data_IF_108507277468
#
_entry.id   IF_108507277468
#
_cell.length_a   1.000
_cell.length_b   1.000
_cell.length_c   1.000
_cell.angle_alpha   90.00
_cell.angle_beta   90.00
_cell.angle_gamma   90.00
#
_symmetry.space_group_name_H-M   'P 1'
#
loop_
_entity.id
_entity.type
_entity.pdbx_description
1 polymer ?
#
# COMPACT_ATOMS: atom_id res chain seq x y z
N UNK A 1 15.46 -1.28 16.67
CA UNK A 1 14.63 -1.18 16.56
C UNK A 1 14.47 -1.13 15.22
N UNK A 2 13.96 -1.91 14.52
CA UNK A 2 13.63 -1.96 12.71
C UNK A 2 12.65 -1.38 12.33
N UNK A 3 12.99 -1.08 11.06
CA UNK A 3 11.47 -0.41 10.19
C UNK A 3 11.35 -1.62 9.32
N UNK A 4 10.19 -1.55 9.24
CA UNK A 4 9.36 -3.06 8.26
C UNK A 4 8.26 -1.80 7.24
N UNK A 5 8.03 -1.87 5.81
CA UNK A 5 7.28 -1.74 4.57
C UNK A 5 6.72 -2.55 4.89
N UNK A 6 5.04 -2.52 4.49
CA UNK A 6 3.93 -3.25 3.83
C UNK A 6 3.47 -2.91 2.60
N UNK A 7 3.37 -3.81 2.16
CA UNK A 7 2.83 -3.80 0.75
C UNK A 7 1.29 -3.58 0.79
N UNK A 8 0.43 -3.30 -0.28
CA UNK A 8 -1.33 -3.68 -0.31
C UNK A 8 -1.58 -4.72 0.31
N UNK A 9 -2.57 -4.83 0.77
CA UNK A 9 -3.34 -5.54 1.81
C UNK A 9 -4.55 -6.28 1.14
N UNK A 10 -5.65 -5.34 0.67
CA UNK A 10 -6.83 -5.46 0.10
C UNK A 10 -7.98 -6.36 0.96
N UNK A 11 -7.96 -6.42 2.28
CA UNK A 11 -8.88 -6.86 3.37
C UNK A 11 -8.33 -8.56 3.66
N UNK A 12 -7.01 -8.72 3.35
CA UNK A 12 -6.21 -9.90 3.42
C UNK A 12 -5.84 -10.20 4.92
N UNK A 13 -6.51 -9.85 5.64
CA UNK A 13 -6.28 -10.47 6.84
C UNK A 13 -5.33 -11.36 7.56
N UNK A 14 -5.81 -12.53 7.01
CA UNK A 14 -4.87 -13.84 7.06
C UNK A 14 -3.45 -13.95 6.64
N UNK A 15 -3.32 -12.83 5.50
CA UNK A 15 -2.28 -12.70 4.83
C UNK A 15 -0.94 -11.71 5.56
N UNK A 16 -1.85 -10.74 6.40
CA UNK A 16 -1.53 -9.50 7.15
C UNK A 16 -0.77 -10.23 8.73
N UNK A 17 -1.87 -10.96 9.01
CA UNK A 17 -1.22 -12.19 10.29
C UNK A 17 -0.03 -12.76 10.27
N UNK A 18 -0.02 -13.26 8.81
CA UNK A 18 1.20 -14.00 8.60
C UNK A 18 1.94 -13.58 8.62
N UNK A 19 2.86 -12.35 7.67
CA UNK A 19 3.88 -11.85 7.52
C UNK A 19 4.18 -11.14 8.42
N UNK A 20 3.34 -10.37 9.35
CA UNK A 20 3.48 -10.00 10.74
C UNK A 20 4.30 -10.66 11.75
N UNK A 21 3.95 -12.63 11.68
CA UNK A 21 4.67 -13.40 12.32
C UNK A 21 5.91 -13.84 11.64
N UNK A 22 6.21 -14.22 10.12
CA UNK A 22 6.98 -14.28 9.73
C UNK A 22 8.21 -13.37 10.01
N UNK A 23 8.33 -12.36 9.76
CA UNK A 23 9.46 -11.47 9.89
C UNK A 23 9.11 -11.23 11.56
N UNK A 24 8.91 -11.53 12.61
CA UNK A 24 9.12 -11.71 13.64
C UNK A 24 8.78 -9.98 14.52
N UNK A 25 7.66 -9.82 13.95
CA UNK A 25 7.48 -8.24 14.23
C UNK A 25 7.35 -8.24 15.78
N UNK A 26 7.86 -7.14 16.70
CA UNK A 26 7.63 -6.46 18.25
C UNK A 26 7.27 -5.22 18.28
N UNK A 27 6.57 -4.78 18.99
CA UNK A 27 6.10 -3.86 19.75
C UNK A 27 7.44 -2.57 19.79
N UNK A 28 8.66 -2.42 19.52
CA UNK A 28 9.85 -1.58 19.22
C UNK A 28 9.72 -1.89 18.06
N UNK A 29 9.48 -2.18 17.03
CA UNK A 29 9.56 -2.19 15.30
C UNK A 29 8.49 -0.80 15.19
N UNK A 30 9.42 -0.05 14.39
CA UNK A 30 8.20 0.88 13.24
C UNK A 30 7.43 0.27 11.97
N UNK A 31 6.35 0.46 11.78
CA UNK A 31 5.58 -0.13 10.76
C UNK A 31 5.37 0.83 10.04
N UNK A 32 5.37 0.84 8.34
CA UNK A 32 4.82 1.22 7.41
C UNK A 32 4.01 1.05 6.60
N UNK A 33 2.98 1.22 6.75
CA UNK A 33 1.49 0.62 5.58
C UNK A 33 1.34 0.99 4.40
N UNK A 34 2.13 1.20 3.07
CA UNK A 34 1.42 1.71 2.11
C UNK A 34 0.50 2.00 1.33
N UNK A 35 -0.99 1.63 2.03
CA UNK A 35 -2.62 2.23 1.54
C UNK A 35 -2.95 0.73 1.00
N UNK A 36 -4.27 0.88 0.56
CA UNK A 36 -4.45 -0.51 -0.14
C UNK A 36 -5.49 -1.20 0.87
N UNK A 37 -5.63 -0.88 1.90
CA UNK A 37 -6.18 -1.77 3.17
C UNK A 37 -6.56 -2.80 2.86
N UNK A 38 -8.36 -2.02 1.91
CA UNK A 38 -9.87 -2.60 1.27
C UNK A 38 -9.58 -3.56 -0.03
N UNK A 39 -10.97 -3.89 0.33
CA UNK A 39 -11.45 -4.03 -1.54
C UNK A 39 -10.46 -5.42 -2.17
N UNK A 40 -11.54 -6.43 -2.47
CA UNK A 40 -10.59 -7.82 -3.18
C UNK A 40 -11.13 -8.72 -2.21
N UNK A 41 -10.72 -8.88 -0.78
CA UNK A 41 -10.67 -9.89 -0.42
C UNK A 41 -12.07 -9.87 0.99
N UNK A 42 -12.80 -10.71 1.41
CA UNK A 42 -13.93 -10.43 2.30
C UNK A 42 -13.15 -9.21 4.32
N UNK A 43 -12.45 -9.52 4.59
CA UNK A 43 -11.93 -9.08 5.60
C UNK A 43 -11.65 -7.60 5.69
N UNK A 44 -11.70 -6.16 4.86
CA UNK A 44 -11.37 -5.54 4.80
C UNK A 44 -12.54 -4.64 6.07
N UNK A 45 -13.33 -4.38 7.30
CA UNK A 45 -13.22 -3.66 8.21
C UNK A 45 -12.28 -4.86 9.35
N UNK A 46 -11.78 -5.89 9.07
CA UNK A 46 -10.99 -6.76 10.20
C UNK A 46 -9.41 -6.13 9.91
N UNK A 47 -9.59 -6.28 8.83
CA UNK A 47 -8.25 -4.74 8.59
C UNK A 47 -8.19 -3.73 9.11
N UNK A 48 -8.46 -3.09 8.88
CA UNK A 48 -9.21 -1.34 9.67
C UNK A 48 -9.19 -2.17 11.16
N UNK A 49 -9.84 -2.29 11.49
CA UNK A 49 -9.93 -3.07 12.75
C UNK A 49 -8.43 -2.88 13.72
N UNK A 50 -8.01 -4.13 12.84
CA UNK A 50 -6.39 -5.03 13.30
C UNK A 50 -5.18 -3.60 12.71
N UNK A 51 -5.63 -2.46 11.93
CA UNK A 51 -4.53 -1.31 12.46
C UNK A 51 -4.94 -0.25 13.35
N UNK A 52 -6.22 -0.15 13.67
CA UNK A 52 -6.83 0.94 14.47
C UNK A 52 -5.99 0.01 15.99
N UNK A 53 -6.17 -1.06 16.17
CA UNK A 53 -5.61 -1.73 17.20
C UNK A 53 -3.83 -1.87 18.13
N UNK A 54 -3.12 -2.22 16.46
CA UNK A 54 -2.34 -1.97 16.13
C UNK A 54 -1.36 -0.58 16.64
N UNK A 55 -1.90 0.43 15.94
CA UNK A 55 -1.24 1.84 16.19
C UNK A 55 -1.50 2.24 17.78
N UNK A 56 -2.60 1.79 18.18
CA UNK A 56 -2.22 2.10 20.06
C UNK A 56 -1.62 1.45 20.74
N UNK A 57 -0.26 0.61 20.27
CA UNK A 57 0.73 -0.48 20.99
C UNK A 57 1.94 -0.28 20.61
N UNK A 58 2.18 0.13 19.19
CA UNK A 58 3.64 0.20 18.35
C UNK A 58 3.17 1.09 17.40
N UNK A 59 4.71 1.93 16.98
CA UNK A 59 4.92 3.39 16.39
C UNK A 59 4.31 2.13 14.85
N UNK A 60 2.90 2.89 14.00
CA UNK A 60 2.68 2.89 12.92
C UNK A 60 2.38 4.20 11.93
N UNK A 61 3.13 3.87 10.89
CA UNK A 61 2.44 5.28 9.72
C UNK A 61 1.71 3.93 8.87
N UNK A 62 0.44 4.83 8.45
CA UNK A 62 -0.63 4.14 7.69
C UNK A 62 -0.55 5.10 6.49
N UNK A 63 -0.26 4.86 5.43
CA UNK A 63 -0.29 5.92 4.08
C UNK A 63 -1.56 5.66 3.56
N UNK A 64 -2.56 6.38 2.88
CA UNK A 64 -3.27 6.56 2.00
C UNK A 64 -2.98 5.44 0.43
N UNK A 65 -4.00 4.38 0.32
CA UNK A 65 -4.31 4.16 -1.07
C UNK A 65 -5.62 4.86 -1.62
N UNK A 66 -5.82 4.21 -2.73
CA UNK A 66 -7.09 4.53 -3.83
C UNK A 66 -8.26 3.93 -3.18
N UNK A 67 -8.06 2.97 -2.82
CA UNK A 67 -9.01 1.50 -2.30
C UNK A 67 -9.73 2.60 -1.16
N UNK A 68 -8.41 2.83 -0.32
CA UNK A 68 -9.06 3.44 1.32
C UNK A 68 -10.12 4.68 0.90
N UNK A 69 -9.35 5.23 -0.25
CA UNK A 69 -9.93 7.28 -0.56
C UNK A 69 -12.05 6.88 -0.74
N UNK A 70 -11.70 5.82 -1.59
CA UNK A 70 -13.39 4.77 -2.08
C UNK A 70 -14.30 4.67 -1.18
N UNK A 71 -13.37 3.91 -0.81
CA UNK A 71 -14.28 3.87 0.71
C UNK A 71 -14.71 4.60 1.63
N UNK A 72 -13.77 5.15 1.83
CA UNK A 72 -14.40 6.47 2.97
C UNK A 72 -15.15 7.61 1.75
N UNK A 73 -14.78 8.05 0.61
CA UNK A 73 -15.94 8.74 -0.15
C UNK A 73 -17.76 7.86 0.11
N UNK A 74 -17.37 6.29 0.09
CA UNK A 74 -18.65 5.88 -0.17
C UNK A 74 -19.23 5.45 1.54
N UNK A 75 -18.60 5.60 2.35
CA UNK A 75 -18.71 5.83 3.92
C UNK A 75 -19.56 7.04 4.32
N UNK A 76 -19.04 8.13 3.69
CA UNK A 76 -19.66 9.61 4.02
C UNK A 76 -20.67 9.68 3.57
N UNK A 77 -20.91 9.86 1.57
CA UNK A 77 -21.75 10.12 1.22
C UNK A 77 -22.79 9.21 0.78
N UNK A 78 -22.33 7.63 0.89
CA UNK A 78 -23.21 6.42 0.14
C UNK A 78 -23.14 6.44 -1.32
N UNK A 79 -22.10 7.13 -1.56
CA UNK A 79 -21.88 7.24 -3.55
C UNK A 79 -22.03 5.91 -4.27
N UNK A 80 -22.96 5.33 -5.46
CA UNK A 80 -22.78 4.17 -6.06
C UNK A 80 -21.07 4.36 -7.04
N UNK A 81 -20.80 3.34 -7.25
CA UNK A 81 -19.80 3.65 -7.88
C UNK A 81 -19.53 2.37 -8.59
N UNK A 82 -19.90 2.09 -9.93
CA UNK A 82 -19.87 0.33 -10.65
C UNK A 82 -18.49 0.33 -10.82
N UNK A 83 -17.90 1.23 -10.90
CA UNK A 83 -15.94 1.03 -11.45
C UNK A 83 -15.76 0.29 -9.88
N UNK A 84 -15.69 1.21 -9.02
CA UNK A 84 -15.09 0.35 -7.75
C UNK A 84 -15.56 -0.82 -7.60
N UNK A 85 -16.76 -1.17 -7.51
CA UNK A 85 -17.46 -2.25 -7.42
C UNK A 85 -16.63 -3.43 -7.99
N UNK A 86 -16.54 -3.19 -9.34
CA UNK A 86 -16.09 -4.04 -10.33
C UNK A 86 -14.41 -4.56 -9.93
N UNK A 87 -14.00 -3.84 -9.04
CA UNK A 87 -12.47 -3.64 -8.89
C UNK A 87 -12.27 -3.89 -7.43
N UNK A 88 -12.95 -4.74 -6.87
CA UNK A 88 -12.63 -5.46 -5.48
C UNK A 88 -14.02 -4.92 -4.54
N UNK A 89 -14.50 -3.50 -4.83
CA UNK A 89 -15.31 -2.62 -3.53
C UNK A 89 -16.83 -3.22 -3.63
N UNK A 90 -17.54 -4.05 -4.35
CA UNK A 90 -18.46 -5.02 -3.55
C UNK A 90 -18.53 -5.99 -2.16
N UNK A 91 -17.50 -6.98 -2.22
CA UNK A 91 -16.62 -7.34 -1.35
C UNK A 91 -16.85 -6.42 -0.01
N UNK A 92 -16.14 -5.62 -0.24
CA UNK A 92 -15.77 -4.47 1.18
C UNK A 92 -17.42 -3.73 1.38
N UNK A 93 -18.47 -3.53 0.14
CA UNK A 93 -19.71 -2.67 0.91
C UNK A 93 -20.13 -4.12 1.56
N UNK A 94 -20.27 -5.37 1.16
CA UNK A 94 -21.22 -6.36 1.72
C UNK A 94 -20.58 -6.69 3.15
N UNK A 95 -18.93 -6.44 3.08
CA UNK A 95 -18.83 -7.16 4.76
C UNK A 95 -19.18 -5.75 5.46
N UNK A 96 -19.10 -4.25 5.00
CA UNK A 96 -19.42 -3.13 5.57
C UNK A 96 -21.27 -3.34 6.07
N UNK A 97 -22.02 -3.57 5.00
CA UNK A 97 -23.60 -3.69 5.60
C UNK A 97 -23.73 -4.77 6.66
N UNK A 98 -22.88 -5.65 7.50
CA UNK A 98 -22.84 -6.00 8.47
C UNK A 98 -22.29 -5.29 9.95
N UNK A 99 -21.96 -4.40 9.71
CA UNK A 99 -21.35 -2.87 10.65
C UNK A 99 -21.97 -1.90 11.25
N UNK A 100 -22.34 -1.71 12.59
CA UNK A 100 -23.14 -0.93 13.17
C UNK A 100 -22.64 0.26 12.62
N UNK A 101 -23.34 1.47 13.25
CA UNK A 101 -22.80 2.66 12.67
C UNK A 101 -21.80 3.42 13.59
N UNK A 102 -21.71 3.14 14.73
CA UNK A 102 -20.14 3.31 15.54
C UNK A 102 -19.50 2.74 15.08
N UNK A 103 -19.10 1.48 14.58
CA UNK A 103 -17.74 0.85 13.68
C UNK A 103 -17.45 1.53 12.31
N UNK A 104 -18.40 2.11 12.00
CA UNK A 104 -18.43 2.53 10.73
C UNK A 104 -17.83 4.04 11.05
N UNK A 105 -18.45 4.90 12.08
CA UNK A 105 -17.81 6.15 12.42
C UNK A 105 -15.68 6.05 12.87
N UNK A 106 -15.76 4.74 13.81
CA UNK A 106 -14.18 4.58 13.75
C UNK A 106 -13.28 4.05 12.90
N UNK A 107 -14.21 3.34 11.56
CA UNK A 107 -13.14 3.64 10.36
C UNK A 107 -13.06 4.73 9.66
N UNK A 108 -14.44 5.52 9.28
CA UNK A 108 -13.76 6.97 8.53
C UNK A 108 -13.06 7.78 10.12
N UNK A 109 -12.99 7.88 11.08
CA UNK A 109 -12.19 8.47 11.58
C UNK A 109 -10.63 8.51 11.59
N UNK A 110 -10.43 6.93 11.11
CA UNK A 110 -9.31 6.01 11.31
C UNK A 110 -8.65 6.46 9.30
N UNK A 111 -9.61 6.17 8.55
CA UNK A 111 -9.54 6.62 7.25
C UNK A 111 -8.91 8.25 6.95
N UNK A 112 -9.88 8.93 7.33
CA UNK A 112 -9.58 10.69 7.09
C UNK A 112 -8.13 10.42 8.26
N UNK A 113 -7.56 9.92 9.07
CA UNK A 113 -5.94 10.19 9.73
C UNK A 113 -4.89 9.68 8.81
N UNK A 114 -5.04 8.87 7.57
CA UNK A 114 -4.66 8.08 6.72
C UNK A 114 -3.42 9.13 6.48
N UNK A 115 -2.08 9.48 6.32
CA UNK A 115 -1.28 10.17 5.64
C UNK A 115 -1.00 9.66 3.98
N UNK A 116 -0.45 11.09 3.32
CA UNK A 116 -0.31 11.31 2.16
C UNK A 116 0.76 10.28 1.42
N UNK A 117 1.72 10.59 2.61
CA UNK A 117 3.38 10.37 2.35
C UNK A 117 4.16 10.73 3.56
N UNK A 118 5.07 9.54 3.49
CA UNK A 118 5.90 9.26 4.60
C UNK A 118 7.38 9.99 4.35
N UNK A 119 8.09 10.65 5.21
CA UNK A 119 9.34 10.86 4.66
C UNK A 119 10.70 10.79 5.73
N UNK A 120 11.04 9.87 5.71
CA UNK A 120 12.00 9.37 7.15
C UNK A 120 13.32 9.88 6.79
N UNK A 121 13.94 10.19 8.44
CA UNK A 121 15.17 11.12 8.73
C UNK A 121 16.76 10.77 7.82
N UNK A 122 16.35 9.74 7.17
CA UNK A 122 17.30 8.76 6.16
C UNK A 122 16.78 9.63 4.57
N UNK A 123 15.88 10.28 4.08
CA UNK A 123 15.39 10.80 3.11
C UNK A 123 14.99 9.48 2.23
N UNK A 124 14.30 8.58 2.52
CA UNK A 124 13.60 7.90 2.30
C UNK A 124 12.07 8.10 1.93
N UNK A 125 11.71 8.08 0.77
CA UNK A 125 10.31 8.58 0.77
C UNK A 125 8.98 6.96 0.91
N UNK A 126 8.29 7.15 1.15
CA UNK A 126 6.61 6.14 1.63
C UNK A 126 5.51 6.89 0.62
N UNK A 127 5.46 6.29 -0.30
CA UNK A 127 4.41 6.81 -0.66
C UNK A 127 2.83 5.83 -1.31
N UNK A 128 1.98 5.46 -1.58
CA UNK A 128 1.47 4.37 -2.17
C UNK A 128 1.55 4.10 -3.77
N UNK A 129 1.46 5.15 -4.06
CA UNK A 129 1.48 5.13 -5.61
C UNK A 129 2.86 6.29 -6.67
N UNK A 130 3.01 7.59 -6.41
CA UNK A 130 3.77 7.89 -6.77
C UNK A 130 3.26 9.66 -6.94
N UNK A 131 4.21 10.70 -7.48
CA UNK A 131 4.08 11.67 -7.33
C UNK A 131 4.78 12.32 -8.63
N UNK A 132 4.21 13.51 -9.53
CA UNK A 132 5.18 14.08 -10.25
C UNK A 132 5.67 15.45 -10.19
N UNK A 133 5.70 16.26 -9.33
CA UNK A 133 6.15 17.43 -8.88
C UNK A 133 7.75 17.02 -9.08
N UNK A 134 8.71 17.61 -9.76
CA UNK A 134 10.00 17.40 -9.73
C UNK A 134 11.03 18.37 -9.10
N UNK A 135 10.05 19.31 -8.01
CA UNK A 135 10.74 19.36 -6.72
C UNK A 135 10.42 18.62 -5.78
N UNK A 136 9.93 17.41 -5.90
CA UNK A 136 9.04 16.46 -4.59
C UNK A 136 7.97 16.49 -3.98
N UNK A 137 7.64 15.60 -3.13
CA UNK A 137 6.55 15.31 -2.91
C UNK A 137 5.82 16.80 -1.85
N UNK A 138 6.64 17.36 -1.03
CA UNK A 138 5.81 18.81 -0.63
C UNK A 138 5.59 19.79 -1.46
N UNK A 139 5.61 19.53 -2.99
CA UNK A 139 5.39 20.36 -3.92
C UNK A 139 4.53 20.33 -4.83
N UNK A 140 3.57 18.66 -4.36
CA UNK A 140 2.66 18.13 -5.18
C UNK A 140 1.71 19.19 -5.46
N UNK A 141 1.19 19.42 -6.34
CA UNK A 141 -0.18 20.48 -6.65
C UNK A 141 -1.30 19.60 -6.39
N UNK A 142 -1.45 18.17 -6.59
CA UNK A 142 -2.77 17.25 -6.87
C UNK A 142 -2.42 16.12 -5.71
N UNK A 143 -2.75 16.05 -4.64
CA UNK A 143 -2.74 14.76 -4.10
C UNK A 143 -3.44 13.63 -4.17
N UNK A 144 -4.32 13.49 -5.05
CA UNK A 144 -4.67 12.21 -5.48
C UNK A 144 -3.86 11.55 -6.31
N UNK A 145 -2.12 12.28 -6.82
CA UNK A 145 -1.51 11.69 -7.34
C UNK A 145 -0.70 10.31 -6.47
N UNK A 146 -0.62 10.93 -5.32
CA UNK A 146 0.00 10.33 -4.10
C UNK A 146 -0.57 8.83 -4.17
N UNK A 147 -1.62 8.26 -4.60
CA UNK A 147 -2.55 7.76 -4.65
C UNK A 147 -3.15 6.76 -5.94
N UNK A 148 -2.75 7.17 -7.09
CA UNK A 148 -3.35 7.10 -8.69
C UNK A 148 -2.00 7.12 -9.44
N UNK A 149 -0.74 7.67 -8.99
CA UNK A 149 0.00 7.82 -9.77
C UNK A 149 0.31 6.71 -10.63
N UNK A 150 0.68 6.48 -11.70
CA UNK A 150 1.53 5.30 -12.28
C UNK A 150 2.40 5.45 -13.14
N UNK A 151 3.24 7.01 -12.99
CA UNK A 151 4.14 7.14 -14.30
C UNK A 151 5.59 7.36 -13.27
N UNK A 152 4.99 7.36 -12.18
CA UNK A 152 6.88 7.09 -11.12
C UNK A 152 7.14 6.19 -11.64
N UNK A 153 5.89 4.56 -11.43
CA UNK A 153 6.79 3.25 -11.77
C UNK A 153 6.86 2.81 -13.04
N UNK A 154 6.00 3.48 -13.97
CA UNK A 154 6.71 2.97 -15.31
C UNK A 154 8.08 3.74 -15.92
N UNK A 155 8.28 4.96 -15.14
CA UNK A 155 9.51 5.58 -15.56
C UNK A 155 10.66 5.09 -15.17
N UNK A 156 10.43 4.40 -14.37
CA UNK A 156 11.82 3.74 -13.21
C UNK A 156 12.08 2.17 -13.80
N UNK A 157 10.10 1.80 -14.36
CA UNK A 157 11.17 0.14 -15.27
C UNK A 157 10.96 0.68 -16.99
N UNK A 158 11.16 1.83 -17.48
CA UNK A 158 11.80 1.89 -18.28
C UNK A 158 12.98 2.71 -18.34
N UNK A 159 13.80 3.35 -17.35
CA UNK A 159 15.13 3.56 -17.16
C UNK A 159 16.37 2.71 -18.03
N UNK A 160 16.88 2.95 -18.41
CA UNK A 160 18.18 2.49 -18.84
C UNK A 160 19.23 2.23 -18.02
N UNK A 161 19.47 0.74 -17.43
CA UNK A 161 20.11 0.87 -16.12
C UNK A 161 21.21 1.40 -16.25
N UNK A 162 21.98 1.96 -17.53
CA UNK A 162 23.28 2.47 -18.04
C UNK A 162 23.36 3.94 -17.33
N UNK A 163 21.98 4.15 -17.84
CA UNK A 163 22.43 6.31 -17.32
C UNK A 163 22.63 6.34 -16.44
N UNK A 164 23.45 7.24 -16.72
CA UNK A 164 24.06 8.08 -14.75
C UNK A 164 23.27 8.72 -14.03
N UNK A 165 22.99 8.86 -12.72
CA UNK A 165 22.58 9.84 -12.09
C UNK A 165 23.25 11.15 -12.41
N UNK A 166 24.17 11.68 -13.24
CA UNK A 166 24.69 12.71 -13.43
C UNK A 166 24.43 13.40 -14.72
N UNK A 167 23.68 12.30 -15.57
CA UNK A 167 23.51 12.46 -16.70
C UNK A 167 22.04 13.25 -17.02
N UNK A 168 21.99 14.24 -17.95
CA UNK A 168 20.59 15.17 -18.13
C UNK A 168 19.61 14.52 -18.38
N UNK A 169 19.22 13.39 -19.06
CA UNK A 169 18.55 12.57 -19.50
C UNK A 169 17.87 11.73 -18.26
N UNK A 170 18.66 12.08 -16.88
CA UNK A 170 18.35 11.10 -15.72
C UNK A 170 17.04 11.93 -15.13
N UNK A 171 15.95 10.75 -14.74
CA UNK A 171 15.08 11.64 -13.97
C UNK A 171 15.05 12.00 -13.11
N UNK A 172 14.83 13.64 -12.82
CA UNK A 172 14.99 14.40 -11.60
C UNK A 172 14.32 13.89 -10.58
N UNK A 173 13.20 13.13 -10.60
CA UNK A 173 12.36 12.74 -9.56
C UNK A 173 13.33 11.71 -8.80
N UNK A 174 13.69 10.83 -9.35
CA UNK A 174 15.20 9.83 -8.47
C UNK A 174 16.45 10.20 -7.82
N UNK A 175 16.40 12.17 -8.22
CA UNK A 175 17.94 12.38 -7.37
C UNK A 175 17.03 12.83 -6.10
N UNK A 176 16.08 12.66 -5.88
CA UNK A 176 15.38 13.96 -4.96
C UNK A 176 15.15 12.90 -3.57
N UNK A 177 15.08 11.52 -3.46
CA UNK A 177 15.07 10.73 -2.53
C UNK A 177 16.26 9.80 -2.61
N UNK A 178 17.21 9.11 -1.43
CA UNK A 178 17.84 8.03 -1.47
C UNK A 178 17.13 6.87 -1.91
N UNK A 179 15.55 6.55 -1.34
CA UNK A 179 15.02 5.36 -1.98
C UNK A 179 13.42 5.52 -1.56
N UNK A 180 12.94 5.11 -2.85
CA UNK A 180 11.44 5.27 -2.63
C UNK A 180 10.53 3.96 -2.60
N UNK A 181 9.72 4.05 -1.46
CA UNK A 181 8.76 2.44 -1.10
C UNK A 181 7.60 3.04 -1.63
N UNK A 182 7.11 2.18 -2.57
CA UNK A 182 5.59 2.25 -3.33
C UNK A 182 4.60 1.21 -3.49
N UNK A 183 3.72 1.17 -3.41
CA UNK A 183 2.29 -0.62 -4.00
C UNK A 183 1.77 -0.24 -5.30
N UNK A 184 0.68 -0.60 -5.08
CA UNK A 184 -0.86 0.35 -6.30
C UNK A 184 -0.22 -0.34 -7.64
N UNK A 185 0.70 -0.59 -7.81
CA UNK A 185 0.87 -1.51 -9.25
C UNK A 185 1.57 -2.79 -8.82
N UNK A 186 0.85 -3.68 -8.65
CA UNK A 186 1.44 -4.69 -8.62
C UNK A 186 2.58 -5.16 -9.54
N UNK A 187 3.88 -6.14 -9.05
CA UNK A 187 4.45 -6.72 -9.99
C UNK A 187 4.14 -7.98 -10.53
N UNK A 188 3.31 -8.42 -10.51
CA UNK A 188 3.05 -9.71 -11.22
C UNK A 188 2.45 -9.05 -12.82
N UNK A 189 2.40 -7.90 -12.90
CA UNK A 189 2.23 -7.82 -13.82
C UNK A 189 3.18 -7.28 -15.29
N UNK A 190 4.44 -7.36 -14.47
CA UNK A 190 5.72 -7.68 -14.85
C UNK A 190 6.24 -9.02 -14.94
N UNK A 191 5.56 -10.39 -14.53
CA UNK A 191 5.69 -11.62 -14.31
C UNK A 191 6.08 -11.88 -13.20
N UNK A 192 6.73 -10.80 -12.15
CA UNK A 192 7.34 -10.54 -11.04
C UNK A 192 6.36 -11.36 -9.74
N UNK A 193 6.90 -11.79 -8.71
CA UNK A 193 6.48 -12.15 -7.46
C UNK A 193 7.13 -11.77 -6.04
N UNK A 194 7.78 -11.57 -5.98
CA UNK A 194 8.72 -10.69 -5.30
C UNK A 194 8.83 -9.33 -5.15
N UNK A 195 9.41 -8.65 -3.98
CA UNK A 195 9.57 -6.64 -4.56
C UNK A 195 10.99 -6.92 -5.34
N UNK A 196 10.38 -5.65 -6.16
CA UNK A 196 11.21 -5.48 -7.34
C UNK A 196 11.81 -3.95 -7.02
N UNK A 197 13.18 -3.48 -7.14
CA UNK A 197 13.87 -2.51 -6.97
C UNK A 197 14.40 -2.19 -8.58
N UNK A 198 13.52 -0.95 -9.02
CA UNK A 198 14.36 0.18 -10.82
C UNK A 198 14.57 1.48 -10.08
N UNK A 199 15.97 1.63 -10.33
CA UNK A 199 16.66 3.16 -10.00
C UNK A 199 16.52 3.06 -8.46
N UNK A 200 16.01 3.90 -8.16
CA UNK A 200 15.73 4.40 -6.35
C UNK A 200 14.76 4.10 -5.62
N UNK A 201 13.54 3.20 -6.76
CA UNK A 201 12.34 3.08 -6.52
C UNK A 201 12.33 1.25 -6.13
N UNK A 202 11.42 1.14 -5.08
CA UNK A 202 11.33 -0.15 -4.13
C UNK A 202 9.50 -0.57 -4.48
N UNK A 203 9.40 -1.28 -5.54
CA UNK A 203 8.03 -2.02 -5.29
C UNK A 203 8.22 -2.91 -4.42
N UNK A 204 6.63 -2.98 -3.43
CA UNK A 204 6.62 -3.98 -2.50
C UNK A 204 4.93 -4.71 -3.15
N UNK A 205 4.35 -4.24 -3.59
CA UNK A 205 3.09 -4.83 -3.90
C UNK A 205 3.12 -6.07 -5.17
N UNK A 206 3.28 -7.03 -3.95
CA UNK A 206 3.24 -8.07 -5.09
C UNK A 206 1.97 -8.76 -5.50
N UNK A 207 0.67 -7.86 -5.42
CA UNK A 207 -0.26 -8.92 -5.85
C UNK A 207 -1.18 -9.59 -5.10
N UNK A 208 -0.98 -9.11 -3.54
CA UNK A 208 -2.05 -9.66 -2.57
C UNK A 208 -3.30 -9.65 -2.92
N UNK A 209 -3.70 -8.48 -3.88
CA UNK A 209 -5.18 -8.30 -4.41
C UNK A 209 -5.80 -8.95 -5.56
N UNK A 210 -5.29 -9.69 -5.62
CA UNK A 210 -5.00 -11.10 -6.91
C UNK A 210 -4.76 -12.42 -6.63
N UNK A 211 -3.73 -13.25 -6.85
CA UNK A 211 -3.20 -14.20 -6.53
C UNK A 211 -1.85 -14.71 -5.72
N UNK A 212 -1.21 -13.43 -5.51
CA UNK A 212 0.12 -12.77 -5.62
C UNK A 212 -0.07 -13.37 -3.79
N UNK A 213 0.74 -12.82 -3.27
CA UNK A 213 1.35 -12.75 -1.35
C UNK A 213 0.86 -11.61 -1.16
N UNK A 214 0.62 -11.07 0.13
CA UNK A 214 1.13 -10.12 1.11
C UNK A 214 2.79 -10.28 1.13
N UNK A 215 2.98 -9.06 1.41
CA UNK A 215 4.68 -8.73 1.28
C UNK A 215 4.89 -7.91 2.45
N UNK A 216 6.01 -7.93 3.52
CA UNK A 216 6.72 -7.31 4.17
C UNK A 216 7.97 -7.01 4.41
N UNK A 217 8.80 -6.25 4.35
CA UNK A 217 10.27 -5.87 4.06
C UNK A 217 10.95 -5.06 4.96
N UNK A 218 11.77 -5.22 5.46
CA UNK A 218 12.78 -4.56 6.67
C UNK A 218 13.46 -3.24 5.54
N UNK A 219 12.99 -2.42 5.64
CA UNK A 219 13.56 -0.83 4.84
C UNK A 219 15.17 -0.78 5.05
N UNK A 220 15.84 -1.22 5.93
CA UNK A 220 17.01 -1.11 5.98
C UNK A 220 17.93 -2.05 5.57
N UNK A 221 17.80 -3.18 5.79
CA UNK A 221 18.54 -4.65 5.26
C UNK A 221 17.89 -5.08 3.86
N UNK A 222 16.57 -5.03 3.43
CA UNK A 222 15.95 -5.43 2.40
C UNK A 222 15.57 -6.89 2.15
N UNK A 223 15.82 -7.56 3.64
CA UNK A 223 15.01 -8.52 3.61
C UNK A 223 13.74 -8.65 3.84
N UNK A 224 13.07 -9.74 3.09
CA UNK A 224 11.50 -9.64 3.14
C UNK A 224 10.90 -10.82 3.01
N UNK A 225 9.05 -10.88 3.89
CA UNK A 225 8.68 -12.05 3.96
C UNK A 225 7.50 -12.14 3.18
N UNK A 226 7.39 -13.20 3.04
CA UNK A 226 5.71 -13.07 2.22
C UNK A 226 4.54 -13.79 2.78
N UNK A 227 3.05 -14.10 2.68
CA UNK A 227 2.22 -14.68 3.07
C UNK A 227 2.45 -15.87 2.32
N UNK A 228 1.00 -16.64 2.53
CA UNK A 228 0.95 -17.74 1.65
C UNK A 228 -0.06 -16.80 0.17
N UNK A 229 -0.12 -17.02 -0.85
CA UNK A 229 -0.66 -16.50 -1.82
C UNK A 229 -1.91 -16.47 -1.47
N UNK A 230 -2.61 -15.35 -1.52
CA UNK A 230 -4.15 -14.95 -1.08
C UNK A 230 -5.25 -15.88 -1.93
N UNK A 231 -5.07 -16.71 -2.55
CA UNK A 231 -5.76 -17.44 -3.05
C UNK A 231 -6.09 -18.62 -2.76
N UNK A 232 -4.86 -19.18 -1.82
CA UNK A 232 -4.84 -20.41 -1.15
C UNK A 232 -5.38 -20.02 0.38
N UNK A 233 -5.17 -18.82 0.83
CA UNK A 233 -5.93 -18.27 2.28
C UNK A 233 -7.01 -18.29 2.47
N UNK A 234 -7.92 -17.85 0.98
CA UNK A 234 -9.43 -17.32 0.79
C UNK A 234 -9.64 -18.44 -0.19
N UNK A 235 -9.92 -19.62 0.02
CA UNK A 235 -10.14 -20.38 -1.11
C UNK A 235 -11.17 -20.56 -1.78
N UNK A 236 -12.84 -19.99 -0.70
CA UNK A 236 -14.03 -19.67 -1.60
C UNK A 236 -14.03 -18.40 -2.15
N UNK A 237 -13.07 -17.56 -2.22
CA UNK A 237 -13.50 -15.97 -2.44
C UNK A 237 -12.59 -15.73 -3.82
N UNK A 238 -12.67 -14.65 -4.60
CA UNK A 238 -12.12 -14.40 -5.89
C UNK A 238 -11.19 -13.14 -6.28
N UNK A 239 -11.03 -12.76 -4.73
CA UNK A 239 -10.24 -11.40 -4.96
C UNK A 239 -10.67 -10.41 -5.85
N UNK A 240 -9.70 -9.73 -5.84
CA UNK A 240 -9.69 -8.60 -7.89
C UNK A 240 -9.96 -9.55 -8.65
N UNK A 241 -9.89 -10.73 -9.39
CA UNK A 241 -10.05 -11.51 -10.28
C UNK A 241 -10.94 -11.38 -11.10
#
# INVERSE_FOLDING_TARGET
MRTFVIGDIHGGLLALEQVMKRAEVTEKDTLIFLGDYVDGWSQSPQVIDYLIDLQSKQNCICIRGNHDELLLEWLKNAKNNELWYQHGGEATVLAYEKLNKGQKQKHIKFLESLEDYHLDEQNRLFVHAGFTNLNGVGYEYFPTLFYWDRTLWETALSLDPNIKKDDLYYPKRFTLYKEIFIGHTPVSRIGETVPINRACVWNIDTGAAFKGPLTIMNVDTKEFWQSEPLNKLYSNERGRN
#
